data_IF_962713549300
#
_entry.id   IF_962713549300
#
_cell.length_a   1.000
_cell.length_b   1.000
_cell.length_c   1.000
_cell.angle_alpha   90.00
_cell.angle_beta   90.00
_cell.angle_gamma   90.00
#
_symmetry.space_group_name_H-M   'P 1'
#
loop_
_entity.id
_entity.type
_entity.pdbx_description
1 polymer ?
#
# COMPACT_ATOMS: atom_id res chain seq x y z
N UNK A 1 -7.64 16.60 -14.78
CA UNK A 1 -8.80 15.32 -14.83
C UNK A 1 -8.90 16.45 -12.96
N UNK A 2 -10.15 16.59 -12.66
CA UNK A 2 -10.76 17.35 -11.57
C UNK A 2 -9.82 16.52 -10.55
N UNK A 3 -9.10 16.95 -9.26
CA UNK A 3 -8.44 16.22 -8.34
C UNK A 3 -9.51 16.00 -7.09
N UNK A 4 -9.96 14.75 -6.40
CA UNK A 4 -10.94 14.48 -5.68
C UNK A 4 -10.46 14.06 -4.40
N UNK A 5 -9.64 13.57 -4.12
CA UNK A 5 -9.22 12.55 -2.94
C UNK A 5 -7.66 13.37 -2.85
N UNK A 6 -6.78 13.80 -3.26
CA UNK A 6 -5.39 14.26 -3.21
C UNK A 6 -6.29 15.46 -2.26
N UNK A 7 -6.78 17.03 -2.40
CA UNK A 7 -7.32 17.85 -1.49
C UNK A 7 -7.40 17.16 -0.25
N UNK A 8 -8.32 16.04 -0.09
CA UNK A 8 -8.89 15.77 1.20
C UNK A 8 -7.36 15.57 2.01
N UNK A 9 -6.58 14.90 1.49
CA UNK A 9 -5.13 14.46 2.22
C UNK A 9 -4.11 15.10 2.73
N UNK A 10 -4.19 16.51 1.54
CA UNK A 10 -3.23 17.70 1.88
C UNK A 10 -2.23 16.96 1.89
N UNK A 11 -1.03 16.99 2.98
CA UNK A 11 0.33 17.19 2.65
C UNK A 11 0.21 15.90 4.24
N UNK A 12 -0.51 15.31 4.39
CA UNK A 12 -0.34 13.83 5.40
C UNK A 12 0.00 13.02 4.13
N UNK A 13 1.41 11.87 5.55
CA UNK A 13 1.86 11.07 5.22
C UNK A 13 2.46 10.65 6.34
N UNK A 14 2.26 9.29 6.60
CA UNK A 14 1.24 8.26 5.80
C UNK A 14 -0.15 8.67 5.66
N UNK A 15 -0.91 8.11 4.26
CA UNK A 15 -2.06 7.83 4.52
C UNK A 15 -2.69 6.11 4.11
N UNK A 16 -3.62 5.94 5.24
CA UNK A 16 -4.05 5.03 4.77
C UNK A 16 -5.20 4.70 4.47
N UNK A 17 -5.81 3.91 3.39
CA UNK A 17 -6.86 3.70 2.66
C UNK A 17 -7.32 2.28 2.96
N UNK A 18 -8.80 2.74 3.82
CA UNK A 18 -9.24 1.24 4.24
C UNK A 18 -10.89 1.21 3.87
N UNK A 19 -11.42 0.03 3.69
CA UNK A 19 -12.52 -0.10 3.23
C UNK A 19 -12.88 -0.38 4.35
N UNK A 20 -14.90 -0.40 4.63
CA UNK A 20 -15.66 -0.86 5.62
C UNK A 20 -16.08 -2.24 5.37
N UNK A 21 -15.86 -2.44 3.87
CA UNK A 21 -16.41 -4.23 3.49
C UNK A 21 -14.97 -4.61 2.42
N UNK A 22 -15.16 -5.83 1.99
CA UNK A 22 -14.44 -6.52 1.20
C UNK A 22 -15.35 -5.78 -0.37
N UNK A 23 -14.48 -5.68 -1.06
CA UNK A 23 -14.78 -4.58 -2.49
C UNK A 23 -15.13 -3.72 -2.50
N UNK A 24 -15.51 -2.74 -1.49
CA UNK A 24 -16.05 -1.28 -1.29
C UNK A 24 -14.87 -0.49 -2.05
N UNK A 25 -14.45 -0.71 -3.02
CA UNK A 25 -13.45 0.23 -4.07
C UNK A 25 -12.58 0.74 -3.89
N UNK A 26 -11.56 -0.04 -2.25
CA UNK A 26 -10.27 0.79 -2.05
C UNK A 26 -9.16 0.90 -2.54
N UNK A 27 -9.72 -0.30 -3.58
CA UNK A 27 -7.67 -0.20 -4.39
C UNK A 27 -8.38 1.13 -5.77
N UNK A 28 -9.89 1.33 -6.31
CA UNK A 28 -10.02 2.60 -6.99
C UNK A 28 -9.45 3.57 -6.38
N UNK A 29 -9.90 3.47 -5.53
CA UNK A 29 -9.68 4.69 -4.55
C UNK A 29 -8.29 4.96 -4.51
N UNK A 30 -7.18 4.03 -3.93
CA UNK A 30 -5.56 4.29 -4.07
C UNK A 30 -5.30 4.34 -5.21
N UNK A 31 -5.86 3.93 -6.51
CA UNK A 31 -5.10 4.10 -7.85
C UNK A 31 -5.53 5.96 -8.10
N UNK A 32 -6.84 6.23 -7.79
CA UNK A 32 -7.34 7.50 -7.75
C UNK A 32 -6.35 8.13 -7.31
N UNK A 33 -6.25 8.29 -6.35
CA UNK A 33 -5.15 9.17 -5.10
C UNK A 33 -3.74 9.20 -5.81
N UNK A 34 -3.13 8.06 -6.19
CA UNK A 34 -2.20 8.17 -6.54
C UNK A 34 -1.81 8.71 -7.93
N UNK A 35 -3.33 8.04 -9.19
CA UNK A 35 -3.03 9.01 -10.21
C UNK A 35 -3.05 10.78 -10.17
N UNK A 36 -3.51 11.49 -8.70
CA UNK A 36 -3.77 12.76 -8.28
C UNK A 36 -2.78 13.22 -7.36
N UNK A 37 -1.93 12.12 -7.17
CA UNK A 37 -0.84 12.87 -6.73
C UNK A 37 0.73 13.03 -7.58
N UNK A 38 0.33 12.19 -8.65
CA UNK A 38 1.25 12.53 -9.93
C UNK A 38 2.95 12.58 -9.89
N UNK A 39 3.72 12.95 -9.96
CA UNK A 39 5.20 13.11 -9.91
C UNK A 39 5.69 13.44 -8.40
N UNK A 40 4.81 13.03 -7.30
CA UNK A 40 5.71 12.80 -6.20
C UNK A 40 6.12 11.17 -6.12
N UNK A 41 7.07 11.40 -5.97
CA UNK A 41 7.73 10.06 -5.28
C UNK A 41 6.79 9.34 -4.01
N UNK A 42 6.32 7.85 -4.49
CA UNK A 42 5.48 7.08 -3.67
C UNK A 42 6.25 6.00 -2.77
N UNK A 43 5.81 6.15 -1.62
CA UNK A 43 5.88 4.73 -0.89
C UNK A 43 4.92 4.11 -0.80
N UNK A 44 4.95 2.83 -1.21
CA UNK A 44 3.49 1.92 -0.93
C UNK A 44 3.65 0.81 -0.22
N UNK A 45 3.02 0.36 0.56
CA UNK A 45 2.72 -0.95 1.57
C UNK A 45 1.39 -1.35 1.70
N UNK A 46 1.07 -2.17 2.45
CA UNK A 46 0.15 -3.07 2.34
C UNK A 46 -0.16 -2.92 4.50
N UNK A 47 -0.97 -3.75 5.03
CA UNK A 47 -1.26 -4.21 6.43
C UNK A 47 -2.41 -5.21 6.86
N UNK A 48 -2.00 -6.30 7.18
CA UNK A 48 -3.00 -6.98 7.84
C UNK A 48 -3.68 -8.11 6.73
N UNK A 49 -2.96 -9.00 6.08
CA UNK A 49 -3.46 -9.91 5.13
C UNK A 49 -3.64 -11.22 6.43
N UNK A 50 -3.62 -11.32 7.50
CA UNK A 50 -4.12 -12.65 8.24
C UNK A 50 -4.84 -13.64 7.50
N UNK A 51 -4.58 -14.59 6.75
CA UNK A 51 -5.22 -15.64 6.47
C UNK A 51 -5.67 -15.84 4.96
N UNK A 52 -5.14 -14.88 3.90
CA UNK A 52 -5.64 -15.00 2.33
C UNK A 52 -4.57 -15.21 1.92
N UNK A 53 -3.59 -16.31 2.14
CA UNK A 53 -2.55 -16.93 1.70
C UNK A 53 -3.69 -18.06 0.29
N UNK A 54 -4.92 -18.32 0.58
CA UNK A 54 -6.29 -19.08 0.16
C UNK A 54 -6.11 -18.02 -0.84
N UNK A 55 -6.09 -16.70 -1.47
CA UNK A 55 -6.75 -16.19 -2.85
C UNK A 55 -5.55 -16.25 -3.76
N UNK A 56 -4.18 -16.47 -3.09
CA UNK A 56 -3.12 -17.21 -4.29
C UNK A 56 -3.50 -18.55 -4.37
N UNK A 57 -4.29 -19.46 -3.79
CA UNK A 57 -4.82 -20.57 -4.40
C UNK A 57 -6.26 -20.87 -5.22
N UNK A 58 -6.84 -19.49 -4.85
CA UNK A 58 -8.10 -19.81 -5.69
C UNK A 58 -7.92 -18.87 -6.98
N UNK A 59 -7.15 -18.27 -7.25
CA UNK A 59 -7.10 -17.50 -8.78
C UNK A 59 -7.86 -16.19 -8.87
N UNK A 60 -8.07 -15.74 -8.11
CA UNK A 60 -8.72 -14.51 -8.16
C UNK A 60 -7.58 -13.43 -8.34
N UNK A 61 -7.57 -12.78 -9.16
CA UNK A 61 -6.99 -11.72 -9.37
C UNK A 61 -6.65 -10.71 -8.37
N UNK A 62 -5.52 -10.92 -7.50
CA UNK A 62 -5.14 -9.32 -6.88
C UNK A 62 -5.13 -8.17 -7.69
N UNK A 63 -5.68 -6.99 -7.25
CA UNK A 63 -5.73 -5.31 -8.35
C UNK A 63 -4.13 -5.48 -8.14
N UNK A 64 -3.71 -5.37 -9.01
CA UNK A 64 -2.21 -4.61 -9.29
C UNK A 64 -2.20 -3.39 -9.20
N UNK A 65 -0.95 -2.84 -8.95
CA UNK A 65 -0.91 -1.29 -8.52
C UNK A 65 0.21 -0.91 -9.84
N UNK A 66 -0.20 -0.13 -10.09
CA UNK A 66 0.86 0.71 -11.23
C UNK A 66 1.69 1.54 -10.71
N UNK A 67 2.90 1.80 -10.64
CA UNK A 67 3.74 2.53 -10.06
C UNK A 67 4.71 3.14 -11.45
N UNK A 68 5.33 4.09 -11.38
CA UNK A 68 6.50 4.75 -11.95
C UNK A 68 7.19 5.10 -11.89
N UNK A 69 8.08 4.73 -12.48
CA UNK A 69 9.73 4.55 -12.04
C UNK A 69 10.43 5.49 -11.15
N UNK A 70 10.58 5.02 -9.97
CA UNK A 70 11.67 5.91 -8.73
C UNK A 70 10.59 5.61 -7.40
N UNK A 71 9.24 5.34 -7.76
CA UNK A 71 8.22 4.55 -6.73
C UNK A 71 9.11 4.00 -6.18
N UNK A 72 8.61 3.34 -4.39
CA UNK A 72 9.44 2.72 -3.37
C UNK A 72 8.00 1.81 -2.68
N UNK A 73 8.12 0.35 -2.91
CA UNK A 73 7.43 -0.10 -2.46
C UNK A 73 7.59 -1.12 -1.48
N UNK A 74 6.72 -1.66 0.05
CA UNK A 74 7.44 -2.97 0.81
C UNK A 74 6.70 -4.33 0.05
N UNK A 75 7.31 -5.25 -0.26
CA UNK A 75 6.11 -6.27 -0.56
C UNK A 75 7.32 -7.78 0.16
N UNK A 76 6.01 -8.82 0.79
CA UNK A 76 6.79 -10.18 0.86
C UNK A 76 7.63 -10.74 -0.37
N UNK A 77 8.84 -11.26 0.24
CA UNK A 77 9.53 -12.20 -1.50
C UNK A 77 8.65 -12.77 -2.36
N UNK A 78 7.93 -13.81 -1.90
CA UNK A 78 6.58 -14.31 -2.52
C UNK A 78 5.87 -13.87 -3.34
N UNK A 79 5.65 -12.00 -3.18
CA UNK A 79 5.14 -11.27 -4.28
C UNK A 79 5.99 -10.99 -5.89
N UNK A 80 6.90 -11.21 -5.33
CA UNK A 80 8.06 -10.88 -6.61
C UNK A 80 7.50 -11.15 -8.08
N UNK A 81 7.38 -12.55 -7.75
CA UNK A 81 6.86 -12.92 -9.39
C UNK A 81 5.79 -12.62 -10.04
N UNK A 82 4.87 -11.61 -9.49
CA UNK A 82 3.85 -11.29 -9.80
C UNK A 82 3.61 -9.82 -10.26
N UNK A 83 5.43 -9.24 -9.85
CA UNK A 83 5.29 -8.16 -10.59
C UNK A 83 5.95 -7.97 -12.12
N UNK A 84 5.98 -7.19 -12.88
CA UNK A 84 6.24 -6.72 -13.96
C UNK A 84 7.20 -6.12 -14.17
N UNK A 85 7.20 -4.42 -12.65
CA UNK A 85 7.92 -3.66 -12.75
C UNK A 85 9.44 -4.43 -12.92
N UNK A 86 11.20 -3.62 -12.98
CA UNK A 86 12.25 -4.10 -13.23
C UNK A 86 12.80 -3.40 -11.62
N UNK A 87 12.90 -4.03 -10.81
CA UNK A 87 13.00 -3.53 -9.31
C UNK A 87 14.67 -3.60 -8.88
N UNK A 88 14.74 -3.22 -8.03
CA UNK A 88 16.11 -3.04 -7.17
C UNK A 88 15.79 -3.18 -5.59
N UNK A 89 16.26 -3.96 -5.20
CA UNK A 89 15.92 -3.98 -3.22
C UNK A 89 16.93 -2.75 -3.03
N UNK A 90 16.50 -2.00 -2.03
CA UNK A 90 17.25 -0.82 -1.85
C UNK A 90 17.26 -1.11 0.19
N UNK A 91 16.34 -2.13 0.37
CA UNK A 91 16.33 -2.33 1.72
C UNK A 91 16.15 -3.44 2.30
N UNK A 92 16.25 -4.09 3.12
CA UNK A 92 15.91 -5.15 3.77
C UNK A 92 15.43 -4.67 5.51
N UNK A 93 14.36 -5.65 5.66
CA UNK A 93 13.51 -5.56 7.32
C UNK A 93 13.59 -6.54 7.82
N UNK A 94 13.48 -6.58 9.10
CA UNK A 94 13.21 -7.94 9.62
C UNK A 94 11.83 -8.55 9.58
N UNK A 95 11.00 -7.76 9.25
CA UNK A 95 9.61 -8.10 9.27
C UNK A 95 9.37 -9.35 8.16
N UNK A 96 8.71 -10.70 9.50
CA UNK A 96 8.49 -11.80 8.34
C UNK A 96 7.35 -12.54 8.14
N UNK A 97 6.55 -12.87 7.15
CA UNK A 97 5.19 -12.77 6.81
C UNK A 97 5.16 -13.98 6.26
N UNK A 98 3.96 -14.92 6.38
CA UNK A 98 4.04 -16.29 5.51
C UNK A 98 4.50 -16.20 4.15
N UNK A 99 4.57 -15.07 3.27
CA UNK A 99 4.58 -15.33 1.73
C UNK A 99 6.13 -14.97 1.58
N UNK A 100 7.08 -14.68 3.00
CA UNK A 100 8.60 -14.50 3.33
C UNK A 100 9.07 -13.43 3.82
N UNK A 101 10.03 -12.95 3.93
CA UNK A 101 10.87 -11.43 4.50
C UNK A 101 10.35 -10.75 3.25
N UNK A 102 9.93 -8.96 4.19
CA UNK A 102 9.47 -8.25 3.84
C UNK A 102 10.45 -7.21 3.33
N UNK A 103 11.08 -6.47 2.33
CA UNK A 103 11.70 -6.15 1.77
C UNK A 103 11.47 -4.73 0.93
N UNK A 104 12.26 -3.41 1.11
CA UNK A 104 11.93 -2.42 0.52
C UNK A 104 12.55 -2.13 -1.05
N UNK A 105 11.73 -2.27 -2.02
CA UNK A 105 12.14 -2.24 -3.24
C UNK A 105 12.02 -0.56 -3.84
N UNK A 106 12.84 -0.38 -5.10
CA UNK A 106 12.56 0.61 -6.01
C UNK A 106 12.60 0.35 -7.22
N UNK A 107 11.57 0.83 -8.08
CA UNK A 107 10.86 0.43 -9.50
C UNK A 107 12.12 1.46 -10.30
N UNK A 108 12.55 0.64 -11.30
CA UNK A 108 13.88 1.32 -12.25
C UNK A 108 12.80 1.26 -14.05
N UNK A 109 11.88 0.85 -14.11
CA UNK A 109 10.69 0.97 -14.70
C UNK A 109 9.62 1.46 -14.45
N UNK A 110 8.40 1.85 -15.40
CA UNK A 110 6.83 1.53 -15.25
C UNK A 110 6.50 0.21 -15.24
N UNK A 111 5.63 -0.08 -14.22
CA UNK A 111 4.96 -1.42 -14.36
C UNK A 111 3.92 -1.68 -13.13
N UNK A 112 3.55 -2.75 -13.16
CA UNK A 112 2.55 -3.38 -11.82
C UNK A 112 3.04 -3.98 -11.15
N UNK A 113 2.98 -4.15 -9.80
CA UNK A 113 3.74 -4.71 -8.27
C UNK A 113 2.51 -4.93 -7.33
N UNK A 114 2.55 -6.22 -6.75
CA UNK A 114 1.38 -6.48 -5.67
C UNK A 114 1.76 -6.25 -4.47
N UNK A 115 1.01 -5.97 -3.64
CA UNK A 115 1.42 -5.77 -1.79
C UNK A 115 1.22 -6.84 -1.28
N UNK A 116 2.36 -7.28 -0.47
CA UNK A 116 1.89 -8.07 0.77
C UNK A 116 3.76 -7.51 2.25
N UNK A 117 2.14 -6.32 2.56
CA UNK A 117 3.21 -5.57 3.96
C UNK A 117 3.19 -6.33 5.03
N UNK A 118 3.65 -5.99 6.15
CA UNK A 118 3.55 -6.40 7.35
C UNK A 118 2.21 -6.87 8.04
N UNK A 119 1.92 -7.86 8.88
CA UNK A 119 1.12 -8.25 9.26
C UNK A 119 0.09 -7.33 10.43
N UNK A 120 1.18 -6.60 10.80
CA UNK A 120 0.67 -6.20 12.66
C UNK A 120 0.89 -4.40 11.80
N UNK A 121 0.21 -3.46 12.30
CA UNK A 121 0.49 -2.03 12.29
C UNK A 121 1.48 -1.56 13.69
N UNK A 122 2.12 -2.60 14.19
CA UNK A 122 3.34 -2.13 14.71
C UNK A 122 4.40 -2.03 14.14
N UNK A 123 4.59 -2.38 13.27
CA UNK A 123 5.66 -2.43 12.08
C UNK A 123 5.54 -1.29 11.12
N UNK A 124 4.60 -0.75 10.82
CA UNK A 124 4.42 0.26 9.87
C UNK A 124 5.18 1.82 10.01
N UNK A 125 5.47 2.13 11.32
CA UNK A 125 5.72 2.99 11.73
C UNK A 125 7.97 3.52 11.61
N UNK A 126 8.07 1.93 11.97
CA UNK A 126 9.89 2.14 11.31
C UNK A 126 9.71 1.90 9.54
N UNK A 127 9.06 1.36 9.12
CA UNK A 127 8.93 1.07 7.34
C UNK A 127 8.40 2.41 7.30
N UNK A 128 7.46 3.27 7.20
CA UNK A 128 7.03 4.90 6.52
C UNK A 128 8.47 5.24 6.92
N UNK A 129 8.44 5.55 8.09
CA UNK A 129 10.14 6.24 8.56
C UNK A 129 11.32 5.99 7.36
N UNK A 130 11.32 4.52 7.18
CA UNK A 130 12.27 4.50 6.17
C UNK A 130 12.22 4.80 4.57
N UNK A 131 10.92 4.89 4.32
CA UNK A 131 10.19 5.25 2.83
C UNK A 131 10.80 6.49 2.96
N UNK A 132 10.32 7.85 3.97
CA UNK A 132 10.63 9.02 3.60
C UNK A 132 12.33 9.29 3.79
N UNK A 133 13.10 8.31 4.12
CA UNK A 133 14.61 8.20 4.50
C UNK A 133 15.30 8.26 2.88
N UNK A 134 14.32 7.27 2.18
CA UNK A 134 14.61 6.46 0.78
C UNK A 134 14.48 7.78 -0.44
N UNK A 135 13.55 8.75 0.20
CA UNK A 135 13.04 9.73 -0.85
C UNK A 135 11.81 9.59 -1.04
N UNK A 136 10.56 9.02 -0.69
CA UNK A 136 9.08 8.83 -0.61
C UNK A 136 8.46 10.44 -0.10
N UNK A 137 7.86 11.10 -1.09
CA UNK A 137 7.35 12.38 -0.94
C UNK A 137 6.03 11.95 -0.15
N UNK A 138 5.16 11.05 -0.09
CA UNK A 138 4.06 10.53 0.52
C UNK A 138 4.29 8.86 0.96
N UNK A 139 3.75 8.79 1.49
CA UNK A 139 3.67 6.97 2.17
C UNK A 139 1.97 7.01 1.99
N UNK A 140 1.64 6.06 1.28
CA UNK A 140 0.74 5.25 1.11
C UNK A 140 0.42 3.83 1.62
N UNK A 141 -0.81 3.38 2.74
CA UNK A 141 -1.21 2.00 3.45
C UNK A 141 -2.20 1.63 2.50
N UNK A 142 -2.03 -0.01 1.81
CA UNK A 142 -3.30 -0.67 2.00
C UNK A 142 -3.67 -1.06 2.96
N UNK A 143 -4.82 -0.31 3.74
CA UNK A 143 -5.13 -0.81 4.75
C UNK A 143 -6.30 -2.38 4.65
N UNK A 144 -6.24 -3.15 5.84
CA UNK A 144 -7.54 -3.95 5.70
C UNK A 144 -8.57 -3.92 5.79
N UNK A 145 -9.55 -4.36 5.06
CA UNK A 145 -10.73 -4.35 6.05
C UNK A 145 -11.33 -4.59 7.60
N UNK A 146 -12.01 -3.84 8.13
CA UNK A 146 -12.41 -3.74 9.63
C UNK A 146 -11.02 -3.47 10.60
N UNK A 147 -10.28 -3.27 10.38
CA UNK A 147 -9.54 -2.61 11.70
C UNK A 147 -9.12 -1.64 11.96
N UNK A 148 -9.70 -1.08 13.19
CA UNK A 148 -9.70 -0.01 13.65
C UNK A 148 -8.34 0.25 14.54
N UNK A 149 -7.43 -0.85 14.71
CA UNK A 149 -6.46 -1.14 15.05
C UNK A 149 -5.58 0.26 15.24
N UNK A 150 -5.38 0.37 13.41
CA UNK A 150 -4.51 1.68 13.25
C UNK A 150 -4.23 2.77 13.46
N UNK A 151 -5.91 3.30 14.12
CA UNK A 151 -5.74 4.24 14.65
C UNK A 151 -4.77 4.41 16.12
N UNK A 152 -3.93 3.56 16.67
CA UNK A 152 -3.27 3.26 17.95
C UNK A 152 -2.10 3.37 17.75
N UNK A 153 -1.72 2.99 16.62
CA UNK A 153 -0.14 2.69 16.21
C UNK A 153 0.58 4.19 16.04
N UNK A 154 0.50 5.29 16.66
CA UNK A 154 0.94 6.78 17.53
C UNK A 154 1.72 7.01 15.73
N UNK A 155 1.13 6.90 14.48
CA UNK A 155 1.80 7.66 13.33
C UNK A 155 0.35 8.01 13.10
N UNK A 156 0.52 9.60 13.06
CA UNK A 156 -0.42 10.63 12.59
C UNK A 156 -1.28 10.39 11.25
N UNK A 157 -2.06 9.52 10.91
CA UNK A 157 -3.20 8.76 9.82
C UNK A 157 -4.27 9.67 9.18
N UNK A 158 -3.93 9.76 8.23
CA UNK A 158 -5.12 10.60 7.27
C UNK A 158 -5.98 9.68 7.14
N UNK A 159 -7.04 9.09 7.41
CA UNK A 159 -8.02 8.44 7.07
C UNK A 159 -8.62 8.36 6.07
N UNK A 160 -9.26 7.45 4.63
CA UNK A 160 -10.00 7.13 3.68
C UNK A 160 -10.87 6.56 3.64
N UNK A 161 -11.91 6.52 4.24
CA UNK A 161 -12.86 5.61 4.63
C UNK A 161 -13.60 5.47 3.41
N UNK A 162 -14.07 4.40 2.59
CA UNK A 162 -14.93 4.32 1.69
C UNK A 162 -16.24 3.45 2.25
N UNK A 163 -17.22 3.41 2.14
CA UNK A 163 -18.05 2.65 2.51
C UNK A 163 -19.38 2.86 0.67
N UNK A 164 -19.79 1.87 0.40
CA UNK A 164 -20.54 1.72 -0.71
C UNK A 164 -22.19 2.24 -0.15
N UNK A 165 -22.55 2.85 -1.51
CA UNK A 165 -23.74 4.01 -1.42
C UNK A 165 -25.12 2.86 -0.72
N UNK A 166 -25.10 3.18 -0.17
CA UNK A 166 -26.82 1.80 0.86
C UNK A 166 -27.51 2.16 -0.71
N UNK A 167 -27.94 0.85 -1.49
CA UNK A 167 -28.87 1.10 -1.98
C UNK A 167 -30.15 1.51 -1.60
N UNK A 168 -31.13 2.41 -1.44
CA UNK A 168 -32.15 2.73 -0.94
C UNK A 168 -33.14 1.66 -2.36
#
# INVERSE_FOLDING_TARGET
MKQLLAPLVGDASPVTVIGLCKNAGKTTAMRRLMAELGEECLGLTSVGRDGECTDLVTGTEKPDLYLKKGDLFATARGMLTLCDATLEVVDLTDVMTPLGPVAVFRTLSDGYVQLAGPSAAGQLPPLTRRFQELGAQRVLIDGAAGRKSLAGAGVELSLIHISEPTRQ
#
